data_IF_914713761339
#
_entry.id   IF_914713761339
#
_cell.length_a   1.000
_cell.length_b   1.000
_cell.length_c   1.000
_cell.angle_alpha   90.00
_cell.angle_beta   90.00
_cell.angle_gamma   90.00
#
_symmetry.space_group_name_H-M   'P 1'
#
loop_
_entity.id
_entity.type
_entity.pdbx_description
1 polymer ?
#
# COMPACT_ATOMS: atom_id res chain seq x y z
N UNK A 1 -10.82 -21.40 5.37
CA UNK A 1 -12.08 -20.65 4.67
C UNK A 1 -11.44 -19.70 3.83
N UNK A 2 -12.26 -18.84 2.93
CA UNK A 2 -11.80 -18.44 1.84
C UNK A 2 -11.36 -17.04 2.35
N UNK A 3 -10.46 -16.74 1.85
CA UNK A 3 -10.04 -15.30 2.48
C UNK A 3 -10.73 -13.74 1.28
N UNK A 4 -11.56 -12.63 2.00
CA UNK A 4 -12.49 -11.76 1.34
C UNK A 4 -11.93 -11.37 -0.06
N UNK A 5 -12.41 -10.68 -0.87
CA UNK A 5 -12.54 -10.41 -1.93
C UNK A 5 -11.33 -9.33 -1.93
N UNK A 6 -10.42 -8.76 -2.38
CA UNK A 6 -9.72 -6.96 -2.17
C UNK A 6 -11.01 -6.39 -2.77
N UNK A 7 -11.39 -5.09 -2.25
CA UNK A 7 -11.92 -4.10 -2.63
C UNK A 7 -11.50 -3.30 -3.21
N UNK A 8 -11.76 -2.96 -4.78
CA UNK A 8 -11.19 -2.31 -5.90
C UNK A 8 -12.28 -1.18 -6.45
N UNK A 9 -12.39 0.03 -5.61
CA UNK A 9 -13.31 1.06 -6.42
C UNK A 9 -12.70 1.53 -8.15
N UNK A 10 -13.80 1.85 -8.61
CA UNK A 10 -13.54 2.53 -9.95
C UNK A 10 -13.23 4.05 -9.98
N UNK A 11 -12.38 4.40 -8.48
CA UNK A 11 -12.44 5.56 -8.27
C UNK A 11 -10.67 5.57 -7.53
N UNK A 12 -9.63 6.57 -7.38
CA UNK A 12 -9.23 6.50 -6.86
C UNK A 12 -9.11 6.64 -5.38
N UNK A 13 -7.70 5.86 -5.10
CA UNK A 13 -8.64 5.27 -3.38
C UNK A 13 -7.62 4.65 -2.85
N UNK A 14 -7.31 4.78 -1.59
CA UNK A 14 -6.57 4.52 -0.38
C UNK A 14 -6.10 3.75 -0.03
N UNK A 15 -5.17 3.00 0.34
CA UNK A 15 -4.99 1.55 0.76
C UNK A 15 -3.65 1.50 1.52
N UNK A 16 -3.93 1.28 2.61
CA UNK A 16 -3.14 0.59 3.96
C UNK A 16 -2.52 -0.56 3.98
N UNK A 17 -1.29 -0.79 2.86
CA UNK A 17 -0.59 -2.04 2.48
C UNK A 17 0.55 -2.43 3.55
N UNK A 18 0.43 -4.08 4.06
CA UNK A 18 1.05 -4.60 4.97
C UNK A 18 1.57 -5.43 4.63
N UNK A 19 2.82 -6.13 4.51
CA UNK A 19 2.95 -7.64 4.66
C UNK A 19 4.29 -8.15 5.44
N UNK A 20 4.51 -8.92 5.64
CA UNK A 20 4.86 -9.63 7.16
C UNK A 20 6.60 -10.75 6.34
N UNK A 21 7.19 -10.56 7.07
CA UNK A 21 8.62 -12.03 6.27
C UNK A 21 8.24 -13.09 7.31
N UNK A 22 8.32 -14.31 6.36
CA UNK A 22 8.35 -15.62 7.21
C UNK A 22 8.88 -15.83 8.30
N UNK A 23 8.38 -16.49 9.04
CA UNK A 23 9.12 -16.98 10.20
C UNK A 23 8.96 -15.83 11.66
N UNK A 24 8.85 -14.83 11.02
CA UNK A 24 8.58 -13.90 11.63
C UNK A 24 10.15 -13.43 12.49
N UNK A 25 11.01 -13.69 11.39
CA UNK A 25 12.45 -13.40 11.73
C UNK A 25 12.83 -11.64 11.31
N UNK A 26 14.00 -11.21 12.01
CA UNK A 26 14.26 -10.03 11.90
C UNK A 26 15.43 -9.60 10.44
N UNK A 27 14.45 -9.66 9.35
CA UNK A 27 15.93 -10.07 7.94
C UNK A 27 15.92 -8.67 7.71
N UNK A 28 15.37 -7.47 7.93
CA UNK A 28 15.30 -6.84 7.57
C UNK A 28 16.23 -5.79 7.94
N UNK A 29 17.82 -5.45 7.46
CA UNK A 29 18.92 -5.04 7.94
C UNK A 29 18.54 -3.49 7.05
N UNK A 30 19.78 -2.80 7.69
CA UNK A 30 19.50 -1.92 6.75
C UNK A 30 19.79 -1.80 4.95
N UNK A 31 20.83 -2.82 4.42
CA UNK A 31 20.67 -3.10 3.37
C UNK A 31 19.74 -3.06 2.48
N UNK A 32 19.40 -3.93 3.37
CA UNK A 32 17.60 -4.90 2.72
C UNK A 32 16.81 -3.84 2.47
N UNK A 33 16.64 -2.66 3.40
CA UNK A 33 15.25 -1.99 3.84
C UNK A 33 16.30 -0.76 2.76
N UNK A 34 17.24 -0.43 2.37
CA UNK A 34 17.56 0.05 1.53
C UNK A 34 16.93 -0.07 -0.06
N UNK A 35 17.54 -1.14 0.11
CA UNK A 35 17.00 -2.38 -1.00
C UNK A 35 15.25 -2.22 -1.74
N UNK A 36 14.83 -2.44 -0.67
CA UNK A 36 13.28 -2.42 -0.74
C UNK A 36 12.72 -1.25 -0.84
N UNK A 37 13.55 0.08 -0.43
CA UNK A 37 12.81 1.22 -0.75
C UNK A 37 13.02 1.77 -2.61
N UNK A 38 14.26 1.34 -3.07
CA UNK A 38 14.65 1.36 -4.41
C UNK A 38 13.28 0.49 -5.00
N UNK A 39 13.08 -0.90 -4.85
CA UNK A 39 12.40 -1.30 -5.33
C UNK A 39 10.97 -1.06 -5.13
N UNK A 40 10.62 -0.23 -4.48
CA UNK A 40 9.04 0.13 -4.24
C UNK A 40 8.58 1.29 -4.75
N UNK A 41 9.92 2.33 -4.97
CA UNK A 41 9.69 3.08 -5.58
C UNK A 41 9.36 3.10 -7.36
N UNK A 42 10.98 2.16 -8.02
CA UNK A 42 10.50 1.47 -8.85
C UNK A 42 8.80 0.74 -9.11
N UNK A 43 8.69 -0.16 -8.76
CA UNK A 43 6.90 -0.58 -8.80
C UNK A 43 6.06 0.12 -8.75
N UNK A 44 6.43 1.52 -7.70
CA UNK A 44 5.47 2.52 -7.65
C UNK A 44 5.13 3.59 -9.00
N UNK A 45 6.45 3.87 -9.69
CA UNK A 45 6.39 4.51 -10.56
C UNK A 45 5.53 3.84 -11.85
N UNK A 46 5.95 2.41 -12.09
CA UNK A 46 5.49 1.24 -12.96
C UNK A 46 4.46 1.27 -13.14
N UNK A 47 3.61 1.45 -11.82
CA UNK A 47 2.22 1.08 -11.38
C UNK A 47 1.43 2.14 -11.42
N UNK A 48 2.06 3.64 -11.66
CA UNK A 48 1.39 4.84 -11.56
C UNK A 48 1.05 5.08 -9.95
N UNK A 49 1.11 4.34 -8.64
CA UNK A 49 0.21 4.21 -7.58
C UNK A 49 1.62 5.56 -6.54
N UNK A 50 0.81 6.32 -6.33
CA UNK A 50 1.58 6.77 -5.48
C UNK A 50 1.76 6.61 -3.81
N UNK A 51 2.97 6.15 -3.11
CA UNK A 51 3.63 6.24 -2.05
C UNK A 51 3.70 7.15 -1.40
N UNK A 52 2.00 7.51 -0.51
CA UNK A 52 1.99 8.65 0.79
C UNK A 52 3.07 8.88 1.72
N UNK A 53 3.08 7.11 2.48
CA UNK A 53 3.88 7.15 3.17
C UNK A 53 4.35 5.96 3.20
N UNK A 54 5.04 5.51 4.10
CA UNK A 54 5.68 4.32 4.18
C UNK A 54 6.12 4.02 6.08
N UNK A 55 6.79 2.67 6.22
CA UNK A 55 7.09 2.32 7.48
C UNK A 55 8.09 0.61 7.35
N UNK A 56 9.23 0.76 7.43
CA UNK A 56 9.94 -0.70 6.88
C UNK A 56 10.74 -0.90 8.15
N UNK A 57 9.99 -1.92 8.92
CA UNK A 57 9.92 -2.46 10.50
C UNK A 57 10.74 -3.74 9.69
N UNK A 58 12.11 -4.27 10.89
CA UNK A 58 12.69 -5.49 11.31
C UNK A 58 11.81 -6.37 10.10
N UNK A 59 10.87 -6.54 10.05
CA UNK A 59 10.36 -7.75 9.86
C UNK A 59 8.81 -7.67 9.22
N UNK A 60 8.01 -6.58 9.10
CA UNK A 60 7.06 -6.38 8.46
C UNK A 60 7.61 -4.69 7.52
N UNK A 61 6.42 -4.44 6.67
CA UNK A 61 6.14 -3.09 6.24
C UNK A 61 4.70 -2.50 6.29
N UNK A 62 4.39 -1.37 6.77
CA UNK A 62 2.99 -0.70 6.21
C UNK A 62 3.46 0.73 5.11
N UNK A 63 2.56 0.53 3.86
CA UNK A 63 2.60 1.26 3.57
C UNK A 63 1.48 2.13 2.69
N UNK A 64 1.65 3.34 2.92
CA UNK A 64 -0.55 4.09 2.88
C UNK A 64 0.22 4.63 1.42
N UNK A 65 -0.86 3.99 0.30
CA UNK A 65 -1.04 4.17 -1.02
C UNK A 65 -1.87 4.84 -1.57
N UNK A 66 -2.06 5.77 -2.60
CA UNK A 66 -3.36 5.74 -3.15
C UNK A 66 -2.92 5.25 -4.70
N UNK A 67 -4.27 4.69 -5.16
CA UNK A 67 -4.40 3.67 -6.88
C UNK A 67 -5.30 4.98 -7.09
N UNK A 68 -4.63 5.37 -8.71
CA UNK A 68 -5.21 5.86 -9.54
C UNK A 68 -6.53 5.27 -10.41
N UNK A 69 -7.74 6.11 -10.84
CA UNK A 69 -8.83 5.54 -11.33
C UNK A 69 -8.18 4.67 -12.38
N UNK A 70 -8.75 3.13 -12.03
CA UNK A 70 -8.05 1.92 -13.50
C UNK A 70 -8.82 2.57 -14.86
N UNK A 71 -10.07 3.77 -14.64
CA UNK A 71 -10.67 4.18 -15.94
C UNK A 71 -9.65 5.31 -16.38
N UNK A 72 -8.36 6.01 -15.15
CA UNK A 72 -7.68 6.51 -15.91
C UNK A 72 -7.23 6.43 -16.93
N UNK A 73 -6.85 7.22 -18.39
CA UNK A 73 -5.83 6.66 -19.40
C UNK A 73 -4.67 6.77 -19.05
N UNK A 74 -3.68 6.12 -19.92
CA UNK A 74 -2.95 5.29 -19.84
C UNK A 74 -2.64 5.37 -21.26
N UNK A 75 -1.79 6.28 -22.32
CA UNK A 75 -1.44 6.75 -22.81
C UNK A 75 0.05 5.61 -23.36
N UNK A 76 0.74 5.79 -24.77
CA UNK A 76 1.33 4.31 -24.71
C UNK A 76 3.16 5.49 -24.88
N UNK A 77 3.12 6.09 -24.72
CA UNK A 77 4.46 7.47 -24.02
C UNK A 77 4.40 7.22 -22.30
N UNK A 78 3.06 7.14 -21.83
CA UNK A 78 3.20 7.00 -20.33
C UNK A 78 3.63 5.42 -19.95
N UNK A 79 2.91 4.67 -20.70
CA UNK A 79 3.55 3.00 -20.71
C UNK A 79 4.68 2.56 -20.86
N UNK A 80 5.55 3.33 -21.70
CA UNK A 80 7.10 3.57 -22.23
C UNK A 80 7.67 3.48 -20.55
N UNK A 81 7.56 5.43 -20.19
CA UNK A 81 8.24 6.13 -19.04
C UNK A 81 7.93 5.25 -18.41
N UNK A 82 6.86 4.45 -17.63
CA UNK A 82 6.32 3.38 -16.68
C UNK A 82 7.26 2.42 -16.55
N UNK A 83 7.46 1.70 -18.13
CA UNK A 83 8.11 0.32 -18.06
C UNK A 83 9.88 0.63 -17.95
N UNK A 84 9.96 1.86 -18.79
CA UNK A 84 11.18 2.61 -17.67
C UNK A 84 12.11 2.09 -16.56
N UNK A 85 11.25 2.78 -15.95
CA UNK A 85 11.12 2.57 -14.14
C UNK A 85 11.35 1.71 -13.99
N UNK A 86 10.75 0.44 -14.28
CA UNK A 86 10.56 -0.69 -13.54
C UNK A 86 11.73 -2.08 -14.30
N UNK A 87 11.88 -2.09 -15.50
CA UNK A 87 12.28 -2.64 -16.54
C UNK A 87 14.04 -1.93 -17.25
N UNK A 88 14.57 -0.78 -16.91
CA UNK A 88 15.13 -0.10 -17.56
C UNK A 88 15.36 0.43 -19.13
N UNK A 89 15.91 0.87 -19.44
CA UNK A 89 16.40 2.05 -21.04
C UNK A 89 16.26 1.03 -21.55
N UNK A 90 16.44 0.19 -21.44
CA UNK A 90 17.00 -0.32 -22.80
C UNK A 90 15.19 -1.84 -23.27
N UNK A 91 14.68 -2.03 -22.35
CA UNK A 91 13.30 -2.68 -22.72
C UNK A 91 12.44 -2.03 -23.16
N UNK A 92 12.68 -0.64 -22.61
CA UNK A 92 11.83 0.59 -23.22
C UNK A 92 11.55 0.84 -24.15
N UNK A 93 13.66 1.04 -24.68
CA UNK A 93 13.29 1.32 -26.22
C UNK A 93 13.23 0.31 -27.54
N UNK A 94 13.70 -1.06 -26.71
CA UNK A 94 13.01 -2.24 -27.17
C UNK A 94 11.45 -2.09 -27.92
N UNK A 95 10.73 -1.93 -27.01
CA UNK A 95 9.49 -1.77 -27.35
C UNK A 95 8.78 -0.89 -27.95
N UNK A 96 9.11 0.09 -27.66
CA UNK A 96 9.04 1.59 -28.60
C UNK A 96 9.53 1.30 -29.99
N UNK A 97 10.34 0.83 -30.22
CA UNK A 97 10.87 0.93 -31.90
C UNK A 97 10.07 -1.01 -32.27
N UNK A 98 10.21 -1.66 -31.46
CA UNK A 98 8.94 -2.87 -31.76
C UNK A 98 7.74 -2.45 -32.34
N UNK A 99 6.74 -1.67 -31.41
CA UNK A 99 5.74 -0.76 -31.83
C UNK A 99 4.93 0.01 -32.44
N UNK A 100 6.57 1.08 -33.01
CA UNK A 100 6.71 1.84 -33.93
C UNK A 100 6.49 0.56 -34.90
N UNK A 101 7.33 -0.06 -35.22
CA UNK A 101 7.29 -0.89 -36.76
C UNK A 101 6.38 -1.37 -36.73
N UNK A 102 5.31 -2.42 -35.86
CA UNK A 102 4.29 -2.90 -35.85
C UNK A 102 3.26 -1.97 -36.55
N UNK A 103 3.19 -0.67 -36.00
CA UNK A 103 1.86 0.11 -36.88
C UNK A 103 2.49 0.56 -38.05
N UNK A 104 3.65 0.97 -38.10
CA UNK A 104 4.35 0.77 -39.80
C UNK A 104 3.78 -0.09 -41.13
N UNK A 105 3.57 -1.77 -40.04
CA UNK A 105 3.35 -2.59 -40.84
C UNK A 105 1.73 -2.92 -40.97
N UNK A 106 0.93 -1.82 -40.59
CA UNK A 106 -0.56 -1.99 -40.25
C UNK A 106 -0.79 -3.20 -39.29
N UNK A 107 0.17 -3.74 -38.59
CA UNK A 107 -0.45 -4.29 -36.83
C UNK A 107 -0.45 -3.67 -35.95
N UNK A 108 -0.97 -2.87 -35.77
CA UNK A 108 -1.44 -1.57 -35.07
C UNK A 108 -2.30 -2.21 -34.04
N UNK A 109 -3.55 -3.04 -33.85
CA UNK A 109 -3.90 -3.76 -33.12
C UNK A 109 -3.20 -4.52 -32.07
N UNK A 110 -2.22 -5.42 -32.78
CA UNK A 110 -1.09 -6.08 -31.73
C UNK A 110 -0.38 -5.46 -31.28
N UNK A 111 0.02 -4.33 -31.63
CA UNK A 111 1.23 -3.30 -30.72
C UNK A 111 -0.23 -3.06 -29.36
N UNK A 112 -0.85 -2.52 -30.08
CA UNK A 112 -2.09 -2.30 -28.83
C UNK A 112 -2.44 -3.30 -27.70
N UNK A 113 -2.36 -4.48 -28.16
CA UNK A 113 -2.26 -5.88 -27.17
C UNK A 113 -1.47 -6.16 -26.41
N UNK A 114 -0.04 -5.50 -26.47
CA UNK A 114 0.90 -5.46 -26.31
C UNK A 114 0.94 -4.61 -25.36
N UNK A 115 0.80 -3.35 -25.53
CA UNK A 115 0.78 -2.29 -24.50
C UNK A 115 -0.36 -2.56 -23.47
N UNK A 116 -1.37 -3.00 -23.81
CA UNK A 116 -2.59 -3.29 -23.23
C UNK A 116 -1.90 -4.88 -21.82
N UNK A 117 -1.20 -5.68 -22.33
CA UNK A 117 -0.65 -6.56 -20.65
C UNK A 117 0.47 -5.60 -20.11
N UNK A 118 0.92 -4.57 -20.75
CA UNK A 118 1.44 -3.58 -19.19
C UNK A 118 0.19 -2.59 -18.40
N UNK A 119 -0.92 -2.02 -18.94
CA UNK A 119 -1.56 -1.37 -18.84
C UNK A 119 -2.59 -1.84 -17.20
N UNK A 120 -2.81 -3.16 -17.46
CA UNK A 120 -3.46 -4.07 -16.76
C UNK A 120 -2.93 -4.45 -15.46
N UNK A 121 -1.44 -4.08 -15.28
CA UNK A 121 -1.12 -4.13 -14.60
C UNK A 121 -0.10 -2.83 -13.74
N UNK A 122 -1.09 -1.71 -14.24
CA UNK A 122 -1.29 -0.07 -13.57
C UNK A 122 -2.50 -0.12 -12.76
N UNK A 123 -2.02 1.17 -12.17
CA UNK A 123 -3.90 1.28 -11.23
C UNK A 123 -4.67 0.36 -10.69
N UNK A 124 -3.76 -0.79 -10.30
CA UNK A 124 -3.68 -1.91 -9.45
C UNK A 124 -3.52 -2.44 -8.55
N UNK A 125 -3.81 -2.11 -7.32
CA UNK A 125 -3.05 -2.50 -5.78
C UNK A 125 -2.61 -3.96 -5.54
N UNK A 126 -3.34 -4.68 -6.42
CA UNK A 126 -2.72 -6.34 -6.70
C UNK A 126 -1.62 -6.39 -6.92
N UNK A 127 -1.64 -5.81 -8.61
CA UNK A 127 -0.46 -5.94 -9.21
C UNK A 127 0.78 -5.56 -8.68
N UNK A 128 0.54 -3.95 -8.64
CA UNK A 128 1.61 -3.29 -7.33
C UNK A 128 2.34 -4.05 -6.60
N UNK A 129 1.10 -4.69 -5.51
CA UNK A 129 2.10 -4.96 -4.04
C UNK A 129 2.91 -6.78 -4.79
N UNK A 130 2.00 -7.49 -5.59
CA UNK A 130 2.77 -8.50 -6.61
C UNK A 130 3.87 -7.98 -6.99
N UNK A 131 3.85 -7.11 -7.81
CA UNK A 131 5.47 -7.02 -8.63
C UNK A 131 6.80 -6.12 -7.27
N UNK A 132 5.97 -5.82 -6.16
CA UNK A 132 7.01 -5.16 -5.15
C UNK A 132 7.44 -6.23 -4.29
N UNK A 133 6.48 -7.29 -4.16
CA UNK A 133 6.64 -8.35 -3.13
C UNK A 133 7.73 -9.38 -3.90
N UNK A 134 7.18 -9.69 -5.33
CA UNK A 134 8.34 -10.15 -6.27
C UNK A 134 9.70 -9.99 -6.04
N UNK A 135 9.89 -8.70 -6.76
CA UNK A 135 10.95 -8.48 -6.96
C UNK A 135 12.21 -8.27 -5.57
N UNK A 136 11.43 -7.70 -4.34
CA UNK A 136 12.34 -7.98 -2.69
C UNK A 136 12.35 -9.27 -3.18
N UNK A 137 11.71 -10.77 -3.11
CA UNK A 137 11.82 -11.93 -2.67
C UNK A 137 12.77 -12.50 -3.74
N UNK A 138 12.79 -11.95 -4.84
CA UNK A 138 13.51 -12.41 -6.27
C UNK A 138 15.29 -12.10 -5.70
N UNK A 139 15.49 -10.51 -5.35
CA UNK A 139 16.62 -10.10 -4.95
C UNK A 139 17.08 -10.70 -3.88
N UNK A 140 16.11 -10.74 -2.87
CA UNK A 140 16.61 -11.04 -1.47
C UNK A 140 17.38 -12.74 -1.28
N UNK A 141 16.46 -13.75 -2.31
CA UNK A 141 16.94 -14.52 -2.54
C UNK A 141 18.18 -15.37 -3.18
N UNK A 142 18.43 -14.55 -4.24
CA UNK A 142 19.80 -14.58 -4.86
C UNK A 142 21.07 -13.91 -4.07
N UNK A 143 20.74 -12.51 -3.51
CA UNK A 143 22.02 -12.27 -2.48
C UNK A 143 21.87 -12.91 -1.62
N UNK A 144 21.19 -13.70 -0.58
CA UNK A 144 21.70 -14.26 0.23
C UNK A 144 21.45 -15.61 0.14
N UNK A 145 21.37 -16.53 -0.83
CA UNK A 145 21.20 -17.53 -1.02
C UNK A 145 19.97 -18.28 -0.32
N UNK A 146 19.11 -17.30 0.03
CA UNK A 146 17.91 -17.80 0.66
C UNK A 146 17.09 -18.63 -0.26
N UNK A 147 16.36 -20.19 0.39
CA UNK A 147 15.24 -20.33 -0.43
C UNK A 147 14.23 -20.83 -0.20
N UNK A 148 13.29 -20.66 -0.54
CA UNK A 148 11.72 -20.40 -0.30
C UNK A 148 11.04 -19.00 -0.09
N UNK A 149 10.46 -19.40 0.42
CA UNK A 149 9.08 -18.02 0.52
C UNK A 149 10.10 -16.84 1.59
N UNK A 150 10.04 -15.67 1.04
CA UNK A 150 10.69 -14.20 2.11
C UNK A 150 9.29 -13.96 2.37
N UNK A 151 7.76 -14.47 2.60
CA UNK A 151 6.67 -13.46 2.95
C UNK A 151 5.72 -14.55 3.55
N UNK A 152 5.34 -14.51 4.53
CA UNK A 152 4.20 -15.28 5.44
C UNK A 152 3.05 -15.36 4.61
N UNK A 153 2.87 -14.89 4.24
CA UNK A 153 1.72 -14.80 2.70
C UNK A 153 1.18 -13.94 1.99
N UNK A 154 0.15 -14.11 1.73
CA UNK A 154 -0.62 -12.87 0.80
C UNK A 154 -0.60 -11.30 1.71
N UNK A 155 -0.45 -9.88 1.22
CA UNK A 155 -0.05 -8.89 1.77
C UNK A 155 -1.96 -8.68 2.17
N UNK A 156 -1.89 -7.86 3.13
CA UNK A 156 -3.07 -7.21 3.77
C UNK A 156 -3.03 -5.73 3.18
N UNK A 157 -4.27 -5.34 2.57
CA UNK A 157 -4.49 -3.32 2.10
C UNK A 157 -5.83 -3.61 2.34
N UNK A 158 -6.35 -2.86 3.42
CA UNK A 158 -7.42 -2.58 3.87
C UNK A 158 -7.86 -1.24 2.94
N UNK A 159 -9.03 -0.65 2.29
CA UNK A 159 -9.16 0.41 1.73
C UNK A 159 -9.23 1.57 2.86
N UNK A 160 -8.89 2.52 2.87
CA UNK A 160 -8.99 3.63 3.40
C UNK A 160 -10.03 4.76 3.35
N UNK A 161 -11.24 5.35 3.88
CA UNK A 161 -11.88 6.63 3.64
C UNK A 161 -10.58 7.95 3.81
N UNK A 162 -11.10 8.85 2.44
CA UNK A 162 -10.12 9.75 3.16
C UNK A 162 -10.57 10.56 4.28
N UNK A 163 -10.00 12.22 4.38
CA UNK A 163 -9.66 12.45 5.59
C UNK A 163 -9.81 12.04 7.18
N UNK A 164 -10.30 12.06 7.85
CA UNK A 164 -9.81 11.82 9.37
C UNK A 164 -9.10 10.16 9.28
N UNK A 165 -10.01 9.55 8.71
CA UNK A 165 -9.59 7.42 8.58
C UNK A 165 -8.16 7.71 8.45
N UNK A 166 -7.91 8.49 7.03
CA UNK A 166 -6.79 8.12 6.12
C UNK A 166 -5.68 9.26 7.24
N UNK A 167 -5.68 9.86 8.09
CA UNK A 167 -4.68 10.73 8.76
C UNK A 167 -4.61 9.80 9.77
N UNK A 168 -5.89 9.32 10.19
CA UNK A 168 -5.40 8.42 11.54
C UNK A 168 -4.99 7.27 11.41
N UNK A 169 -4.73 6.93 10.30
CA UNK A 169 -4.09 6.03 9.30
C UNK A 169 -2.66 6.38 9.19
N UNK A 170 -2.32 7.16 8.98
CA UNK A 170 -1.22 8.05 9.02
C UNK A 170 -0.42 7.65 10.13
N UNK A 171 -1.01 8.34 11.21
CA UNK A 171 -0.61 8.59 12.45
C UNK A 171 -0.21 7.25 13.25
N UNK A 172 -1.01 6.07 13.15
CA UNK A 172 -0.81 4.84 13.09
C UNK A 172 0.45 4.18 12.41
N UNK A 173 0.61 4.46 10.81
CA UNK A 173 2.01 3.85 10.55
C UNK A 173 2.97 4.96 10.84
N UNK A 174 2.97 6.13 10.86
CA UNK A 174 4.28 7.20 12.07
C UNK A 174 4.64 6.03 13.74
N UNK A 175 3.59 5.72 13.58
CA UNK A 175 3.53 5.53 15.42
C UNK A 175 4.11 4.10 15.86
N UNK A 176 4.35 3.18 15.01
CA UNK A 176 4.72 1.75 14.69
C UNK A 176 6.10 1.76 15.25
N UNK A 177 7.31 2.57 15.08
CA UNK A 177 8.66 2.04 15.28
C UNK A 177 8.68 2.71 17.28
N UNK A 178 8.04 3.43 17.66
CA UNK A 178 7.89 4.48 18.67
C UNK A 178 6.74 2.79 19.75
N UNK A 179 5.63 2.33 19.01
CA UNK A 179 5.12 1.50 19.97
C UNK A 179 6.14 0.10 20.15
N UNK A 180 6.92 -0.12 19.16
CA UNK A 180 8.02 -1.24 19.05
C UNK A 180 9.32 -0.99 20.07
N UNK A 181 9.45 0.04 20.43
CA UNK A 181 10.40 0.69 21.46
C UNK A 181 11.48 1.55 20.95
N UNK A 182 11.40 1.19 19.17
CA UNK A 182 13.11 1.67 18.55
C UNK A 182 13.41 3.20 18.50
N UNK A 183 12.38 3.98 18.88
CA UNK A 183 12.65 4.95 18.52
C UNK A 183 11.44 5.57 19.66
N UNK A 184 12.00 7.27 19.87
CA UNK A 184 10.98 8.31 20.80
C UNK A 184 10.02 9.04 19.86
N UNK A 185 10.40 9.14 18.86
CA UNK A 185 9.21 9.50 17.48
C UNK A 185 9.33 8.92 16.24
N UNK A 186 8.00 9.28 15.77
CA UNK A 186 7.83 8.46 14.26
C UNK A 186 9.19 9.01 13.38
N UNK A 187 9.64 10.77 13.15
CA UNK A 187 10.82 11.14 12.75
C UNK A 187 11.77 10.44 12.94
N UNK A 188 12.15 10.28 13.87
CA UNK A 188 13.35 9.87 14.62
C UNK A 188 13.82 8.69 13.82
N UNK A 189 12.82 7.53 13.64
CA UNK A 189 13.09 6.56 12.83
C UNK A 189 13.53 6.47 11.27
N UNK A 190 15.04 6.25 10.75
CA UNK A 190 15.37 6.39 9.80
C UNK A 190 14.62 5.52 8.40
N UNK A 191 14.16 4.51 8.53
CA UNK A 191 13.39 3.78 7.76
C UNK A 191 11.96 3.89 7.58
N UNK A 192 11.57 4.97 8.00
CA UNK A 192 10.23 5.69 7.73
C UNK A 192 10.04 7.13 6.46
N UNK A 193 8.72 7.18 6.06
CA UNK A 193 9.29 8.36 5.94
C UNK A 193 9.22 9.36 5.93
N UNK A 194 8.61 9.81 7.63
CA UNK A 194 9.08 11.12 7.76
C UNK A 194 10.44 11.47 8.09
N UNK A 195 11.11 10.15 8.85
CA UNK A 195 12.19 10.48 9.01
C UNK A 195 13.29 10.51 7.87
N UNK A 196 12.74 9.74 6.68
CA UNK A 196 13.64 10.21 5.50
C UNK A 196 13.60 11.53 4.79
N UNK A 197 12.28 11.98 4.96
CA UNK A 197 11.79 13.23 4.44
C UNK A 197 12.65 14.45 5.23
N UNK A 198 13.26 14.20 6.53
CA UNK A 198 13.79 15.24 7.35
C UNK A 198 15.24 14.70 7.29
N UNK A 199 15.54 14.04 6.06
CA UNK A 199 16.76 13.75 6.01
C UNK A 199 16.93 14.55 4.50
N UNK A 200 16.24 14.64 3.57
CA UNK A 200 16.11 14.98 2.80
C UNK A 200 15.74 14.24 1.14
N UNK A 201 15.22 13.50 1.89
CA UNK A 201 14.76 12.18 0.60
C UNK A 201 13.86 12.60 0.15
N UNK A 202 13.54 13.43 -1.50
CA UNK A 202 12.66 14.17 -2.09
C UNK A 202 11.22 12.98 -2.66
N UNK A 203 11.53 11.85 -2.34
CA UNK A 203 10.44 10.84 -2.83
C UNK A 203 9.61 10.72 -1.45
N UNK A 204 10.05 11.20 -0.40
CA UNK A 204 9.40 10.81 0.82
C UNK A 204 8.56 12.43 1.41
N UNK A 205 9.66 13.42 1.08
CA UNK A 205 8.95 14.62 0.84
C UNK A 205 7.97 14.99 -0.09
N UNK A 206 7.77 14.01 -1.09
CA UNK A 206 6.63 14.69 -2.28
C UNK A 206 5.16 13.46 -1.62
N UNK A 207 5.64 12.13 -1.08
CA UNK A 207 4.70 11.23 -0.80
C UNK A 207 4.16 12.13 0.74
N UNK A 208 4.59 12.71 1.29
CA UNK A 208 4.25 12.98 2.37
C UNK A 208 3.24 14.93 2.22
N UNK A 209 4.02 15.38 1.50
CA UNK A 209 3.22 16.84 0.62
C UNK A 209 1.89 16.04 0.02
N UNK A 210 2.04 14.84 -0.87
CA UNK A 210 0.55 14.77 -1.45
C UNK A 210 -0.44 14.39 -0.80
N UNK A 211 -0.03 13.65 0.66
CA UNK A 211 -0.78 13.73 1.53
C UNK A 211 -1.63 14.80 2.21
N UNK A 212 -0.42 15.67 2.45
CA UNK A 212 -0.48 17.30 3.38
C UNK A 212 -1.86 18.19 1.91
N UNK A 213 -1.82 17.78 0.59
CA UNK A 213 -2.50 18.27 -0.17
C UNK A 213 -4.44 17.45 -0.09
N UNK A 214 -4.10 16.32 0.13
CA UNK A 214 -5.47 15.38 0.20
C UNK A 214 -6.22 16.24 1.18
N UNK A 215 -5.48 16.57 2.49
CA UNK A 215 -6.10 17.11 3.45
C UNK A 215 -6.26 17.93 3.93
N UNK A 216 -5.72 18.89 2.87
CA UNK A 216 -6.50 20.25 2.91
C UNK A 216 -7.40 20.33 2.46
N UNK A 217 -7.43 19.75 0.93
CA UNK A 217 -8.50 19.49 0.13
C UNK A 217 -9.97 19.05 1.21
N UNK A 218 -9.54 18.06 2.05
CA UNK A 218 -10.99 17.30 2.67
C UNK A 218 -11.16 18.59 3.62
N UNK A 219 -10.42 19.21 4.12
CA UNK A 219 -10.77 20.38 5.32
C UNK A 219 -11.75 21.17 4.64
N UNK A 220 -10.92 21.94 3.04
CA UNK A 220 -12.40 22.79 2.59
C UNK A 220 -12.94 22.12 2.43
N UNK A 221 -13.68 21.17 1.75
CA UNK A 221 -14.47 20.26 1.47
C UNK A 221 -15.38 20.17 3.22
N UNK A 222 -14.92 20.86 3.97
CA UNK A 222 -15.64 20.70 5.57
C UNK A 222 -15.76 18.85 5.73
N UNK A 223 -15.19 17.84 5.26
CA UNK A 223 -14.89 16.81 5.62
C UNK A 223 -14.18 16.13 6.63
N UNK A 224 -13.04 17.20 6.98
CA UNK A 224 -11.58 16.83 7.58
C UNK A 224 -11.60 17.92 8.53
N UNK A 225 -11.49 17.36 10.11
CA UNK A 225 -10.55 18.57 11.02
C UNK A 225 -9.38 17.77 11.90
N UNK A 226 -8.29 18.09 12.00
CA UNK A 226 -6.97 17.81 12.93
C UNK A 226 -7.99 17.31 14.04
N UNK A 227 -8.53 17.96 14.71
CA UNK A 227 -9.43 17.76 16.08
C UNK A 227 -9.76 16.28 16.44
N UNK A 228 -10.54 15.36 15.04
CA UNK A 228 -11.14 14.14 14.77
C UNK A 228 -9.80 13.07 14.49
N UNK A 229 -8.90 13.81 14.41
CA UNK A 229 -7.43 12.31 13.87
C UNK A 229 -7.40 12.03 15.68
N UNK A 230 -7.94 10.34 15.70
CA UNK A 230 -7.41 10.04 17.05
C UNK A 230 -5.97 9.67 16.96
N UNK A 231 -5.09 9.82 18.47
CA UNK A 231 -3.78 9.52 17.98
C UNK A 231 -3.59 7.94 18.61
N UNK A 232 -2.39 7.32 17.75
CA UNK A 232 -2.79 6.32 18.14
C UNK A 232 -1.96 5.51 19.63
N UNK A 233 -2.53 4.83 20.41
CA UNK A 233 -2.18 4.54 21.53
C UNK A 233 -1.39 2.96 21.85
N UNK A 234 -0.95 2.34 20.51
CA UNK A 234 -0.25 1.52 20.10
C UNK A 234 -0.92 0.42 19.16
N UNK A 235 -0.52 -0.96 19.23
CA UNK A 235 -0.87 -1.92 18.03
C UNK A 235 -2.70 -1.79 18.18
N UNK A 236 -3.20 -1.01 16.81
CA UNK A 236 -4.56 -1.14 16.59
C UNK A 236 -4.65 -2.25 15.96
N UNK A 237 -5.44 -3.08 15.54
CA UNK A 237 -5.86 -4.80 14.54
C UNK A 237 -6.32 -4.08 13.78
N UNK A 238 -7.45 -2.79 13.85
CA UNK A 238 -8.34 -2.53 12.42
C UNK A 238 -7.40 -2.22 11.55
N UNK A 239 -6.56 -1.66 12.05
CA UNK A 239 -5.42 -0.53 10.44
C UNK A 239 -4.57 -2.13 9.89
N UNK A 240 -4.57 -3.29 10.60
CA UNK A 240 -3.49 -4.57 10.70
C UNK A 240 -4.64 -5.58 9.70
N UNK A 241 -5.81 -5.94 10.07
CA UNK A 241 -6.72 -6.85 9.77
C UNK A 241 -8.10 -5.99 9.21
N UNK A 242 -8.21 -5.36 8.69
CA UNK A 242 -9.60 -4.49 8.06
C UNK A 242 -9.59 -5.21 6.97
N UNK A 243 -10.66 -5.29 6.36
CA UNK A 243 -10.76 -4.67 4.45
C UNK A 243 -10.60 -3.08 4.20
N UNK A 244 -12.21 -2.63 4.78
CA UNK A 244 -12.54 -1.48 4.61
C UNK A 244 -12.00 -0.31 6.36
N UNK A 245 -11.94 0.02 6.15
CA UNK A 245 -11.52 1.41 7.26
C UNK A 245 -12.11 2.89 7.22
N UNK A 246 -13.16 3.18 7.55
CA UNK A 246 -14.07 4.70 7.59
C UNK A 246 -14.82 4.83 8.31
N UNK A 247 -15.98 5.47 7.80
CA UNK A 247 -17.51 5.88 8.09
C UNK A 247 -17.92 4.64 8.09
N UNK A 248 -19.07 4.49 9.08
CA UNK A 248 -20.03 3.39 9.03
C UNK A 248 -20.73 3.54 7.16
N UNK A 249 -20.75 4.58 6.46
CA UNK A 249 -21.39 4.70 5.80
C UNK A 249 -20.53 4.31 4.34
N UNK A 250 -19.05 4.80 4.63
CA UNK A 250 -18.20 3.99 3.53
C UNK A 250 -17.58 2.83 3.69
N UNK A 251 -17.68 2.32 4.78
CA UNK A 251 -18.04 0.20 5.45
C UNK A 251 -18.84 0.02 4.42
N UNK A 252 -19.97 0.22 4.71
CA UNK A 252 -21.26 -0.36 3.86
C UNK A 252 -21.31 -0.05 2.59
N UNK A 253 -21.02 0.49 1.87
CA UNK A 253 -20.63 0.70 0.42
C UNK A 253 -19.98 -0.39 0.10
N UNK A 254 -18.63 -0.36 0.48
CA UNK A 254 -17.76 -1.30 -0.02
C UNK A 254 -17.73 -2.86 0.79
N UNK A 255 -18.94 -3.22 1.77
CA UNK A 255 -19.16 -4.55 2.11
C UNK A 255 -20.79 -4.99 2.02
N UNK A 256 -21.02 -5.16 1.45
CA UNK A 256 -22.67 -5.10 1.03
C UNK A 256 -23.17 -6.32 1.52
N UNK A 257 -23.90 -6.19 2.38
CA UNK A 257 -24.57 -6.84 3.10
C UNK A 257 -25.10 -8.31 3.32
N UNK A 258 -25.54 -9.08 2.58
CA UNK A 258 -26.24 -10.57 2.93
C UNK A 258 -25.71 -11.83 2.91
N UNK A 259 -23.83 -11.88 2.19
CA UNK A 259 -22.49 -13.18 2.54
C UNK A 259 -22.51 -12.90 3.52
N UNK A 260 -22.06 -12.28 4.43
CA UNK A 260 -20.99 -11.43 5.76
C UNK A 260 -21.64 -11.31 6.86
N UNK A 261 -23.13 -11.04 6.80
CA UNK A 261 -24.30 -11.03 7.91
C UNK A 261 -23.90 -12.27 9.10
N UNK A 262 -23.88 -13.33 8.54
CA UNK A 262 -23.53 -14.71 9.26
C UNK A 262 -21.66 -14.89 9.76
N UNK A 263 -21.08 -14.09 9.58
CA UNK A 263 -19.64 -14.00 9.71
C UNK A 263 -19.70 -12.33 10.72
N UNK A 264 -20.60 -12.23 11.96
CA UNK A 264 -20.75 -11.80 12.55
C UNK A 264 -20.20 -10.30 12.98
N UNK A 265 -20.48 -9.20 11.69
CA UNK A 265 -20.09 -7.82 11.77
C UNK A 265 -20.04 -7.34 13.38
N UNK A 266 -19.41 -6.62 14.02
CA UNK A 266 -19.32 -6.05 14.79
C UNK A 266 -18.41 -5.14 14.36
N UNK A 267 -19.45 -3.90 14.39
CA UNK A 267 -18.37 -2.48 14.60
C UNK A 267 -17.55 -2.66 15.91
N UNK A 268 -16.48 -2.22 15.71
CA UNK A 268 -15.36 -2.31 16.82
C UNK A 268 -15.27 -1.11 17.14
N UNK A 269 -16.45 -0.33 17.94
CA UNK A 269 -16.45 1.02 18.06
C UNK A 269 -14.13 1.20 18.37
N UNK A 270 -14.07 2.03 18.57
CA UNK A 270 -12.52 2.50 18.39
C UNK A 270 -13.16 4.13 19.03
N UNK A 271 -12.44 4.72 19.96
CA UNK A 271 -12.88 5.64 20.46
C UNK A 271 -12.69 6.77 18.76
N UNK A 272 -14.35 7.12 19.03
CA UNK A 272 -14.48 8.13 18.00
C UNK A 272 -14.86 7.04 16.67
N UNK A 273 -15.83 6.82 16.24
CA UNK A 273 -16.93 6.65 15.27
C UNK A 273 -15.75 5.82 14.06
N UNK A 274 -14.52 4.93 14.08
CA UNK A 274 -13.39 4.26 13.10
C UNK A 274 -14.30 2.67 12.90
N UNK A 275 -15.27 2.78 12.06
CA UNK A 275 -15.31 1.31 11.48
C UNK A 275 -14.33 0.36 10.80
N UNK A 276 -14.65 -0.69 10.57
CA UNK A 276 -13.34 -1.61 9.84
C UNK A 276 -14.36 -3.14 10.13
N UNK A 277 -14.14 -3.36 8.68
CA UNK A 277 -15.22 -4.42 8.85
C UNK A 277 -13.86 -5.82 8.95
N UNK A 278 -14.18 -6.71 10.30
CA UNK A 278 -13.32 -7.83 10.91
C UNK A 278 -13.71 -9.22 10.49
N UNK A 279 -13.29 -10.03 9.70
CA UNK A 279 -13.46 -11.71 9.80
C UNK A 279 -12.97 -11.59 11.01
N UNK A 280 -13.67 -12.21 11.81
CA UNK A 280 -13.39 -12.84 13.60
C UNK A 280 -12.18 -13.82 13.54
N UNK A 281 -11.19 -13.66 13.72
CA UNK A 281 -10.54 -14.71 14.78
C UNK A 281 -10.63 -14.82 16.41
N UNK A 282 -11.11 -15.70 16.78
CA UNK A 282 -11.46 -15.74 18.49
C UNK A 282 -10.16 -15.32 18.86
N UNK A 283 -10.09 -14.15 20.30
CA UNK A 283 -9.58 -13.77 21.04
C UNK A 283 -9.33 -14.48 21.76
N UNK A 284 -8.02 -15.02 21.88
CA UNK A 284 -7.30 -16.29 22.84
C UNK A 284 -7.99 -15.48 24.42
N UNK A 285 -8.74 -16.79 25.14
CA UNK A 285 -9.22 -16.49 26.37
C UNK A 285 -8.29 -16.28 27.40
N UNK A 286 -8.11 -14.82 28.01
CA UNK A 286 -8.05 -14.76 29.18
C UNK A 286 -7.92 -15.64 30.30
N UNK A 287 -6.37 -16.15 30.38
CA UNK A 287 -5.90 -17.28 31.31
C UNK A 287 -6.39 -16.82 32.65
N UNK A 288 -7.37 -16.67 33.48
CA UNK A 288 -8.00 -16.61 34.59
C UNK A 288 -6.43 -17.43 35.77
N UNK A 289 -5.52 -16.09 35.58
CA UNK A 289 -4.58 -16.60 37.04
C UNK A 289 -5.65 -16.72 38.30
N UNK A 290 -5.48 -17.74 39.03
CA UNK A 290 -6.32 -17.77 40.84
C UNK A 290 -5.51 -17.36 41.67
#
# INVERSE_FOLDING_TARGET
MARPRRVKPNERSFYHMISRIANQAHFMDDKVKKKMLEILHAAAEFSGVVVGTYMLMDNHFHLLVCVPSPDDPIPDDMVLRRVRALYGEAEARRLELRWGQMRKDGRGAVAEAEANRFRRRMHDVSEFAKTFKQRVAQWYNTSHGHVGTLWTGRFKSPLVEEGRYLATCMKYIHHNPVSAGMVRSGPDYVWGAPGAARRGDVRAQAGLAFLAAVFMRCKEEGRFSWKDVVEPTGRDLRFSNGVVIGSRRFVETYVPDAADRRRRWRPNHIVGDIYSSHGQRSAPMATRVA
#
